data_IF_521727954386
#
_entry.id   IF_521727954386
#
_cell.length_a   1.000
_cell.length_b   1.000
_cell.length_c   1.000
_cell.angle_alpha   90.00
_cell.angle_beta   90.00
_cell.angle_gamma   90.00
#
_symmetry.space_group_name_H-M   'P 1'
#
loop_
_entity.id
_entity.type
_entity.pdbx_description
1 polymer ?
#
# COMPACT_ATOMS: atom_id res chain seq x y z
N UNK A 1 -5.78 -25.56 -5.43
CA UNK A 1 -4.95 -25.11 -4.18
C UNK A 1 -5.13 -25.34 -2.80
N UNK A 2 -3.89 -25.49 -2.06
CA UNK A 2 -4.41 -26.48 -0.82
C UNK A 2 -5.38 -25.05 -0.28
N UNK A 3 -6.06 -25.65 0.35
CA UNK A 3 -7.48 -24.97 1.26
C UNK A 3 -7.36 -23.90 2.60
N UNK A 4 -6.34 -24.76 3.15
CA UNK A 4 -6.14 -24.58 4.57
C UNK A 4 -4.98 -23.16 4.45
N UNK A 5 -3.78 -23.51 3.05
CA UNK A 5 -3.15 -22.32 2.81
C UNK A 5 -3.81 -21.47 2.70
N UNK A 6 -4.85 -21.37 1.82
CA UNK A 6 -5.89 -20.23 1.42
C UNK A 6 -6.83 -19.60 2.67
N UNK A 7 -6.42 -20.47 3.60
CA UNK A 7 -7.92 -20.07 4.46
C UNK A 7 -7.02 -19.16 5.65
N UNK A 8 -5.52 -19.95 5.45
CA UNK A 8 -4.63 -18.89 6.67
C UNK A 8 -4.09 -17.59 5.73
N UNK A 9 -3.73 -17.54 4.28
CA UNK A 9 -4.13 -16.35 3.44
C UNK A 9 -4.72 -15.21 3.88
N UNK A 10 -6.00 -15.96 3.78
CA UNK A 10 -6.85 -14.86 4.50
C UNK A 10 -7.09 -14.50 5.69
N UNK A 11 -6.88 -15.33 6.66
CA UNK A 11 -7.18 -14.66 8.04
C UNK A 11 -6.05 -13.95 8.20
N UNK A 12 -4.09 -14.16 7.53
CA UNK A 12 -3.38 -13.18 8.11
C UNK A 12 -3.54 -11.76 6.94
N UNK A 13 -3.91 -11.72 6.13
CA UNK A 13 -4.36 -10.58 5.19
C UNK A 13 -6.07 -9.73 6.19
N UNK A 14 -6.82 -10.58 6.63
CA UNK A 14 -7.84 -9.72 7.37
C UNK A 14 -7.02 -9.55 8.80
N UNK A 15 -6.20 -9.57 9.34
CA UNK A 15 -5.18 -9.45 10.79
C UNK A 15 -4.43 -7.93 10.02
N UNK A 16 -3.68 -8.05 9.12
CA UNK A 16 -3.20 -6.63 8.91
C UNK A 16 -3.76 -5.88 8.43
N UNK A 17 -5.13 -6.25 7.81
CA UNK A 17 -6.11 -4.84 7.77
C UNK A 17 -6.54 -4.14 8.91
N UNK A 18 -7.19 -5.00 9.72
CA UNK A 18 -8.11 -4.83 10.65
C UNK A 18 -7.56 -4.59 12.18
N UNK A 19 -6.97 -5.23 12.72
CA UNK A 19 -6.29 -5.55 13.58
C UNK A 19 -4.79 -4.81 14.05
N UNK A 20 -4.41 -4.21 15.45
CA UNK A 20 -3.49 -3.85 15.53
C UNK A 20 -2.17 -4.42 15.32
N UNK A 21 -1.02 -3.83 14.75
CA UNK A 21 0.03 -4.60 15.02
C UNK A 21 1.56 -3.74 15.63
N UNK A 22 2.17 -4.57 16.25
CA UNK A 22 3.19 -4.01 17.12
C UNK A 22 4.38 -4.13 15.95
N UNK A 23 4.97 -2.94 16.11
CA UNK A 23 5.83 -2.27 14.84
C UNK A 23 7.01 -2.15 16.20
N UNK A 24 8.24 -2.56 15.46
CA UNK A 24 9.64 -2.50 16.26
C UNK A 24 10.74 -1.77 15.17
N UNK A 25 11.23 -0.64 15.95
CA UNK A 25 12.26 0.14 15.35
C UNK A 25 13.33 -0.24 15.93
N UNK A 26 14.46 -0.48 14.95
CA UNK A 26 16.35 -0.67 15.83
C UNK A 26 16.42 1.04 15.89
N UNK A 27 16.49 1.97 16.80
CA UNK A 27 16.90 3.14 16.27
C UNK A 27 18.70 2.91 17.13
N UNK A 28 19.42 3.50 16.01
CA UNK A 28 20.88 3.57 16.37
C UNK A 28 20.70 4.78 17.54
N UNK A 29 21.70 4.64 18.61
CA UNK A 29 22.38 5.87 19.60
C UNK A 29 23.71 5.75 19.86
N UNK A 30 24.22 6.89 19.96
CA UNK A 30 25.62 6.74 20.46
C UNK A 30 25.36 6.91 22.20
N UNK A 31 26.73 6.09 22.66
CA UNK A 31 26.85 6.20 24.08
C UNK A 31 27.78 7.15 24.47
N UNK A 32 28.29 7.62 25.49
CA UNK A 32 29.34 8.51 26.36
C UNK A 32 30.22 8.94 25.74
N UNK A 33 30.99 7.08 25.21
CA UNK A 33 32.15 6.43 24.90
C UNK A 33 32.13 6.55 23.37
N UNK A 34 31.20 6.89 22.63
CA UNK A 34 31.15 7.64 21.12
C UNK A 34 31.03 6.04 20.54
N UNK A 35 29.88 5.41 21.27
CA UNK A 35 29.91 3.38 20.82
C UNK A 35 28.31 3.43 20.08
N UNK A 36 28.43 3.12 18.93
CA UNK A 36 26.96 3.24 18.37
C UNK A 36 26.42 1.87 18.91
N UNK A 37 25.34 1.81 19.46
CA UNK A 37 24.26 1.04 20.23
C UNK A 37 23.13 1.56 19.58
N UNK A 38 22.24 -0.14 19.56
CA UNK A 38 20.76 0.28 19.18
C UNK A 38 19.51 -0.19 20.41
N UNK A 39 18.71 0.37 20.51
CA UNK A 39 17.58 0.56 21.33
C UNK A 39 16.54 -0.20 20.47
N UNK A 40 15.28 -0.55 20.96
CA UNK A 40 14.14 -1.29 20.44
C UNK A 40 13.47 -0.21 20.64
N UNK A 41 12.38 0.45 19.94
CA UNK A 41 11.51 1.04 19.76
C UNK A 41 10.46 0.16 19.53
N UNK A 42 9.47 0.08 20.62
CA UNK A 42 8.31 -0.56 20.27
C UNK A 42 6.85 0.17 20.33
N UNK A 43 6.16 0.06 19.10
CA UNK A 43 5.11 1.04 18.71
C UNK A 43 3.96 -0.22 18.49
N UNK A 44 2.56 0.29 18.90
CA UNK A 44 1.60 -0.38 18.44
C UNK A 44 0.89 0.38 17.46
N UNK A 45 0.90 0.39 16.14
CA UNK A 45 0.26 0.28 14.81
C UNK A 45 -1.74 -0.09 14.46
N UNK A 46 -2.20 1.05 14.68
CA UNK A 46 -3.67 0.58 14.02
C UNK A 46 -3.77 -0.48 13.24
N UNK A 47 -4.58 -1.17 12.36
CA UNK A 47 -5.00 -1.76 11.31
C UNK A 47 -4.86 -1.17 10.52
N UNK A 48 -4.33 -1.25 9.46
CA UNK A 48 -4.61 -0.36 8.02
C UNK A 48 -5.74 0.24 7.44
N UNK A 49 -7.09 -0.52 7.92
CA UNK A 49 -8.21 -0.05 7.73
C UNK A 49 -8.39 1.55 8.68
N UNK A 50 -8.06 1.25 10.03
CA UNK A 50 -8.16 2.65 10.83
C UNK A 50 -7.39 3.76 11.00
N UNK A 51 -6.08 3.61 10.29
CA UNK A 51 -4.83 4.44 9.82
C UNK A 51 -5.50 4.93 8.50
N UNK A 52 -6.28 4.45 7.59
CA UNK A 52 -6.88 4.72 6.35
C UNK A 52 -8.53 5.66 6.66
N UNK A 53 -9.02 5.05 7.65
CA UNK A 53 -9.77 5.94 8.10
C UNK A 53 -10.03 7.19 9.25
N UNK A 54 -8.48 7.38 9.65
CA UNK A 54 -7.69 8.30 10.20
C UNK A 54 -7.20 9.74 9.59
N UNK A 55 -6.56 8.84 8.56
CA UNK A 55 -6.40 9.90 7.32
C UNK A 55 -7.14 10.54 6.85
N UNK A 56 -8.53 10.09 6.50
CA UNK A 56 -9.24 10.18 5.49
C UNK A 56 -10.24 11.80 6.61
N UNK A 57 -10.39 11.07 7.93
CA UNK A 57 -11.37 12.00 8.82
C UNK A 57 -10.32 13.48 9.04
N UNK A 58 -8.91 12.99 9.62
CA UNK A 58 -8.08 14.02 10.47
C UNK A 58 -6.72 14.34 9.32
N UNK A 59 -7.29 15.40 8.19
CA UNK A 59 -6.19 15.66 7.11
C UNK A 59 -5.09 16.59 7.83
N UNK A 60 -3.76 15.35 8.37
CA UNK A 60 -3.08 16.07 9.02
C UNK A 60 -2.81 17.41 9.38
N UNK A 61 -3.04 18.17 10.09
CA UNK A 61 -2.86 19.40 10.56
C UNK A 61 -1.60 19.94 10.04
N UNK A 62 -1.16 20.66 9.37
CA UNK A 62 0.23 20.66 8.85
C UNK A 62 1.44 20.29 9.85
N UNK A 63 2.01 18.87 9.68
CA UNK A 63 3.13 18.89 10.38
C UNK A 63 4.39 20.19 11.00
N UNK A 64 4.03 20.37 12.42
CA UNK A 64 4.70 21.41 13.11
C UNK A 64 5.97 21.43 12.90
N UNK A 65 6.83 21.50 11.91
CA UNK A 65 8.29 21.70 11.33
C UNK A 65 8.64 22.84 12.24
N UNK A 66 9.07 23.00 13.07
CA UNK A 66 9.69 24.45 13.44
C UNK A 66 10.70 24.72 12.12
N UNK A 67 10.36 25.61 11.14
CA UNK A 67 10.97 25.96 9.96
C UNK A 67 10.21 27.11 9.37
N UNK A 68 11.46 28.51 9.51
CA UNK A 68 11.24 29.15 8.75
C UNK A 68 10.16 29.55 7.64
N UNK A 69 8.66 30.04 7.56
CA UNK A 69 7.99 30.11 6.75
C UNK A 69 7.01 29.34 5.73
N UNK A 70 6.08 28.96 6.19
CA UNK A 70 4.54 28.43 5.04
C UNK A 70 4.68 29.01 3.97
N UNK A 71 4.63 28.45 3.04
CA UNK A 71 4.00 29.27 1.46
C UNK A 71 2.71 28.28 1.36
N UNK A 72 1.76 29.11 1.85
CA UNK A 72 0.37 28.71 1.03
C UNK A 72 0.09 27.66 0.35
N UNK A 73 0.85 26.48 0.93
CA UNK A 73 0.53 25.18 -0.25
C UNK A 73 -1.20 25.18 -0.25
N UNK A 74 -1.69 25.02 -1.44
CA UNK A 74 -3.26 24.56 -1.57
C UNK A 74 -2.78 23.24 -1.48
N UNK A 75 -2.98 22.05 -0.51
CA UNK A 75 -2.88 21.16 -0.35
C UNK A 75 -4.58 21.03 0.21
N UNK A 76 -5.44 20.13 -0.88
CA UNK A 76 -6.85 19.91 -0.75
C UNK A 76 -6.90 19.87 0.63
N UNK A 77 -8.30 20.35 1.57
CA UNK A 77 -8.26 20.24 2.91
C UNK A 77 -8.70 18.54 3.35
N UNK A 78 -9.00 17.37 2.33
CA UNK A 78 -8.95 16.15 2.53
C UNK A 78 -8.21 15.26 1.81
N UNK A 79 -8.04 14.37 2.55
CA UNK A 79 -7.09 13.05 1.95
C UNK A 79 -7.96 12.58 0.93
N UNK A 80 -8.58 12.70 -0.07
CA UNK A 80 -9.65 12.11 -1.10
C UNK A 80 -9.57 11.00 -1.80
N UNK A 81 -8.10 10.44 -1.61
CA UNK A 81 -7.79 9.67 -1.90
C UNK A 81 -7.55 8.65 -0.76
N UNK A 82 -7.47 9.02 0.65
CA UNK A 82 -7.54 7.57 1.44
C UNK A 82 -9.14 7.74 1.94
N UNK A 83 -10.15 8.62 1.55
CA UNK A 83 -11.24 8.61 1.58
C UNK A 83 -11.83 7.84 0.31
N UNK A 84 -11.51 7.93 -0.73
CA UNK A 84 -12.12 6.94 -1.67
C UNK A 84 -11.53 5.35 -1.74
N UNK A 85 -10.49 5.20 -1.15
CA UNK A 85 -9.91 3.93 -1.20
C UNK A 85 -10.80 3.08 -0.07
N UNK A 86 -11.10 4.07 1.24
CA UNK A 86 -11.99 3.60 2.33
C UNK A 86 -13.40 2.73 1.78
N UNK A 87 -14.02 4.11 1.12
CA UNK A 87 -15.29 3.71 0.47
C UNK A 87 -15.25 2.76 -0.51
N UNK A 88 -14.53 2.57 -1.01
CA UNK A 88 -14.12 0.99 -2.33
C UNK A 88 -13.73 0.22 -1.44
N UNK A 89 -13.18 -0.37 -0.41
CA UNK A 89 -12.85 -1.48 0.07
C UNK A 89 -14.39 -1.47 1.30
N UNK A 90 -15.47 -0.50 1.87
CA UNK A 90 -16.13 -0.75 2.68
C UNK A 90 -17.47 -0.78 1.07
N UNK A 91 -17.66 -0.69 0.11
CA UNK A 91 -18.17 -1.03 -0.73
C UNK A 91 -18.02 -2.24 -0.92
N UNK A 92 -16.95 -2.79 -1.34
CA UNK A 92 -16.52 -4.21 -1.85
C UNK A 92 -16.82 -5.33 -0.99
N UNK A 93 -16.27 -4.97 0.13
CA UNK A 93 -16.73 -6.19 1.78
C UNK A 93 -18.11 -6.06 1.65
N UNK A 94 -19.10 -4.89 1.65
CA UNK A 94 -20.61 -5.07 2.03
C UNK A 94 -21.26 -5.66 0.92
N UNK A 95 -20.57 -5.62 -0.25
CA UNK A 95 -21.24 -6.39 -1.66
C UNK A 95 -20.95 -8.05 -1.10
N UNK A 96 -19.77 -8.24 -0.92
CA UNK A 96 -19.19 -9.91 -0.19
C UNK A 96 -20.18 -10.21 0.75
N UNK A 97 -20.22 -9.58 1.96
CA UNK A 97 -21.21 -10.20 2.64
C UNK A 97 -22.47 -10.37 2.18
N UNK A 98 -23.15 -9.46 1.22
CA UNK A 98 -24.72 -9.60 0.84
C UNK A 98 -24.62 -10.92 -0.19
N UNK A 99 -24.00 -10.71 -1.48
CA UNK A 99 -23.62 -12.07 -2.47
C UNK A 99 -24.16 -13.14 -1.03
N UNK A 100 -22.85 -13.81 -0.12
CA UNK A 100 -22.66 -14.36 0.78
C UNK A 100 -24.00 -15.02 1.44
N UNK A 101 -24.98 -13.69 2.12
CA UNK A 101 -26.07 -13.81 2.94
C UNK A 101 -25.48 -13.73 4.21
N UNK A 102 -24.88 -12.79 4.09
CA UNK A 102 -24.43 -12.22 5.85
C UNK A 102 -24.60 -11.58 6.23
N UNK A 103 -24.78 -10.50 7.48
CA UNK A 103 -25.45 -9.93 8.09
C UNK A 103 -24.80 -8.62 7.96
N UNK A 104 -25.04 -7.65 7.53
CA UNK A 104 -24.36 -6.54 7.35
C UNK A 104 -23.79 -5.98 8.30
N UNK A 105 -22.84 -5.13 9.19
CA UNK A 105 -22.25 -5.18 10.83
C UNK A 105 -21.78 -3.48 10.27
N UNK A 106 -21.50 -2.53 11.02
CA UNK A 106 -21.83 -0.91 10.86
C UNK A 106 -19.91 -0.39 10.24
N UNK A 107 -18.83 -1.19 10.93
CA UNK A 107 -17.88 -1.19 10.24
C UNK A 107 -17.58 -1.79 9.14
N UNK A 108 -16.94 -1.47 8.52
CA UNK A 108 -15.98 -2.17 7.65
C UNK A 108 -15.04 -3.59 8.22
N UNK A 109 -14.24 -3.31 9.26
CA UNK A 109 -13.36 -4.20 9.98
C UNK A 109 -14.27 -5.30 10.29
N UNK A 110 -15.42 -4.69 10.74
CA UNK A 110 -16.55 -5.98 11.47
C UNK A 110 -17.15 -6.65 10.04
N UNK A 111 -17.02 -6.30 9.47
CA UNK A 111 -17.62 -7.31 8.21
C UNK A 111 -16.34 -7.95 7.35
N UNK A 112 -15.89 -7.66 7.10
CA UNK A 112 -14.01 -8.17 7.03
C UNK A 112 -13.75 -9.68 7.71
N UNK A 113 -13.98 -9.44 9.44
CA UNK A 113 -14.13 -10.51 10.44
C UNK A 113 -15.22 -11.01 10.22
N UNK A 114 -16.57 -11.15 9.45
CA UNK A 114 -17.87 -11.90 9.23
C UNK A 114 -16.96 -12.57 8.26
N UNK A 115 -16.49 -11.89 6.74
CA UNK A 115 -15.97 -12.58 5.73
C UNK A 115 -14.87 -14.04 6.30
N UNK A 116 -13.93 -13.74 7.17
CA UNK A 116 -13.10 -14.67 8.03
C UNK A 116 -13.61 -15.65 8.11
N UNK A 117 -14.83 -14.99 9.00
CA UNK A 117 -15.48 -16.32 9.95
C UNK A 117 -16.16 -17.04 8.85
N UNK A 118 -16.43 -16.76 7.94
CA UNK A 118 -17.33 -17.57 6.58
C UNK A 118 -16.60 -18.24 5.51
N UNK A 119 -15.58 -18.15 5.64
CA UNK A 119 -14.28 -18.42 4.67
C UNK A 119 -13.74 -19.88 4.81
N UNK A 120 -14.02 -20.98 5.89
CA UNK A 120 -14.01 -22.46 5.87
C UNK A 120 -15.59 -23.12 5.41
N UNK A 121 -16.94 -22.19 5.36
CA UNK A 121 -17.68 -22.78 4.18
C UNK A 121 -17.68 -22.48 3.02
N UNK A 122 -17.26 -21.46 2.73
CA UNK A 122 -16.85 -20.62 0.85
C UNK A 122 -16.54 -22.41 0.65
N UNK A 123 -17.41 -22.54 -1.11
CA UNK A 123 -16.51 -23.03 -2.16
C UNK A 123 -14.54 -22.77 -2.42
N UNK A 124 -14.15 -23.45 -3.59
CA UNK A 124 -12.96 -23.23 -3.42
C UNK A 124 -12.63 -22.16 -4.25
N UNK A 125 -13.47 -21.69 -4.79
CA UNK A 125 -13.64 -20.76 -6.34
C UNK A 125 -13.85 -19.30 -6.07
N UNK A 126 -14.63 -18.85 -4.94
CA UNK A 126 -15.27 -17.83 -3.54
C UNK A 126 -14.04 -17.69 -2.71
N UNK A 127 -13.23 -18.65 -2.58
CA UNK A 127 -12.15 -18.84 -1.16
C UNK A 127 -11.17 -18.12 -2.05
N UNK A 128 -10.79 -18.42 -3.48
CA UNK A 128 -10.00 -17.89 -4.22
C UNK A 128 -10.14 -16.05 -4.75
N UNK A 129 -11.09 -16.11 -5.13
CA UNK A 129 -11.69 -15.20 -5.10
C UNK A 129 -11.82 -13.90 -3.99
N UNK A 130 -12.08 -14.38 -3.07
CA UNK A 130 -12.41 -13.72 -1.35
C UNK A 130 -10.65 -13.34 -1.39
N UNK A 131 -9.56 -14.44 -1.67
CA UNK A 131 -8.20 -14.13 -1.04
C UNK A 131 -7.56 -12.95 -1.96
N UNK A 132 -7.93 -13.25 -3.19
CA UNK A 132 -7.62 -12.24 -4.13
C UNK A 132 -8.09 -10.36 -4.20
N UNK A 133 -9.33 -10.35 -3.68
CA UNK A 133 -10.16 -9.41 -3.39
C UNK A 133 -8.99 -8.73 -1.54
N UNK A 134 -8.81 -9.90 -0.60
CA UNK A 134 -8.36 -9.34 0.48
C UNK A 134 -6.78 -8.51 -0.16
N UNK A 135 -5.87 -9.46 -0.69
CA UNK A 135 -4.32 -8.73 -1.18
C UNK A 135 -4.95 -7.64 -1.88
N UNK A 136 -5.85 -7.40 -2.71
CA UNK A 136 -6.19 -6.19 -3.45
C UNK A 136 -6.14 -5.24 -2.38
N UNK A 137 -7.43 -4.93 -1.18
CA UNK A 137 -7.63 -4.41 -0.65
C UNK A 137 -6.26 -4.03 0.57
N UNK A 138 -5.93 -4.49 0.88
CA UNK A 138 -4.40 -4.87 1.74
C UNK A 138 -3.83 -4.00 0.91
N UNK A 139 -3.12 -4.35 -0.05
CA UNK A 139 -2.49 -3.19 -1.16
C UNK A 139 -3.28 -1.66 -1.36
N UNK A 140 -4.25 -1.65 -1.48
CA UNK A 140 -4.62 -0.22 -1.50
C UNK A 140 -4.54 0.62 -0.25
N UNK A 141 -4.68 -0.11 0.81
CA UNK A 141 -4.80 0.49 2.22
C UNK A 141 -3.15 0.93 2.25
N UNK A 142 -2.34 0.02 2.27
CA UNK A 142 -1.30 -0.05 2.52
C UNK A 142 -0.22 0.96 1.46
N UNK A 143 -0.83 1.31 0.32
CA UNK A 143 0.19 2.74 -0.13
C UNK A 143 -0.86 3.80 -0.10
N UNK A 144 -2.23 3.53 0.21
CA UNK A 144 -2.60 5.11 0.47
C UNK A 144 -2.12 5.73 1.91
N UNK A 145 -1.59 4.63 2.96
CA UNK A 145 -1.15 4.95 4.44
C UNK A 145 0.18 4.60 4.25
N UNK A 146 0.58 4.79 3.13
CA UNK A 146 2.20 4.82 3.36
C UNK A 146 3.13 3.80 3.33
N UNK A 147 2.51 2.37 4.24
CA UNK A 147 3.54 1.29 4.51
C UNK A 147 4.12 0.84 3.29
N UNK A 148 3.16 1.32 1.97
CA UNK A 148 4.52 0.27 0.96
C UNK A 148 4.28 1.88 0.32
N UNK A 149 5.17 2.16 -0.33
CA UNK A 149 6.11 3.12 -1.10
C UNK A 149 5.09 2.80 -2.70
N UNK A 150 4.34 3.98 -3.07
CA UNK A 150 3.46 3.94 -4.27
C UNK A 150 4.99 3.26 -5.43
N UNK A 151 4.09 2.32 -6.06
CA UNK A 151 5.05 2.54 -7.09
C UNK A 151 5.12 3.58 -8.32
N UNK A 152 6.28 4.09 -8.36
CA UNK A 152 6.83 5.20 -8.91
C UNK A 152 5.97 4.98 -11.04
N UNK A 153 5.03 5.50 -11.28
CA UNK A 153 4.56 5.74 -12.20
C UNK A 153 5.02 6.79 -13.31
N UNK A 154 5.99 6.56 -14.26
CA UNK A 154 6.83 7.71 -15.26
C UNK A 154 5.39 7.53 -16.59
N UNK A 155 5.49 8.37 -16.71
CA UNK A 155 4.68 8.87 -18.21
C UNK A 155 5.25 8.68 -19.77
N UNK A 156 6.17 7.23 -19.27
CA UNK A 156 7.00 7.81 -20.48
C UNK A 156 6.92 6.14 -21.11
N UNK A 157 7.11 5.99 -22.20
CA UNK A 157 7.09 4.90 -23.08
C UNK A 157 7.88 3.98 -22.24
N UNK A 158 7.38 2.27 -22.52
CA UNK A 158 8.13 1.19 -21.90
C UNK A 158 9.59 1.17 -23.02
N UNK A 159 10.86 0.89 -22.80
CA UNK A 159 11.86 0.67 -23.87
C UNK A 159 12.21 -0.69 -24.59
N UNK A 160 10.93 -1.53 -23.61
CA UNK A 160 10.87 -2.79 -24.05
C UNK A 160 9.72 -2.84 -25.60
N UNK A 161 8.61 -2.47 -25.20
CA UNK A 161 7.30 -2.58 -26.02
C UNK A 161 7.05 -1.52 -26.24
N UNK A 162 7.00 -0.04 -25.98
CA UNK A 162 7.19 1.39 -26.53
C UNK A 162 5.69 1.57 -25.88
N UNK A 163 5.02 1.01 -25.15
CA UNK A 163 3.87 1.52 -24.38
C UNK A 163 3.56 2.42 -23.20
N UNK A 164 2.79 3.41 -23.35
CA UNK A 164 3.23 4.74 -22.36
C UNK A 164 2.25 4.33 -21.31
N UNK A 165 2.69 4.67 -20.21
CA UNK A 165 2.02 5.00 -19.14
C UNK A 165 1.52 3.66 -18.31
N UNK A 166 2.37 2.10 -18.84
CA UNK A 166 2.31 1.13 -18.40
C UNK A 166 3.75 0.75 -17.53
N UNK A 167 4.27 1.44 -17.10
CA UNK A 167 5.72 1.27 -16.29
C UNK A 167 5.60 1.48 -15.33
N UNK A 168 5.63 0.73 -13.86
CA UNK A 168 5.75 0.25 -12.52
C UNK A 168 7.07 0.13 -12.31
N UNK A 169 7.48 1.49 -11.16
CA UNK A 169 8.96 1.21 -10.67
C UNK A 169 8.63 1.14 -9.04
N UNK A 170 9.52 0.19 -8.65
CA UNK A 170 9.12 -0.05 -7.10
C UNK A 170 10.86 0.63 -6.63
N UNK A 171 11.06 1.40 -5.76
CA UNK A 171 11.94 1.88 -5.69
C UNK A 171 12.65 1.50 -4.68
N UNK A 172 11.80 1.19 -3.67
CA UNK A 172 12.55 0.63 -2.61
C UNK A 172 12.57 -1.14 -2.67
N UNK A 173 11.92 -1.60 -3.36
CA UNK A 173 12.40 -2.98 -3.63
C UNK A 173 13.26 -3.09 -5.14
N UNK A 174 13.84 -1.95 -5.50
CA UNK A 174 14.69 -1.69 -6.74
C UNK A 174 14.29 -2.87 -7.68
N UNK A 175 13.23 -2.31 -8.16
CA UNK A 175 12.56 -3.16 -9.10
C UNK A 175 11.56 -2.50 -9.69
N UNK A 176 11.18 -2.52 -11.33
CA UNK A 176 10.48 -2.18 -12.35
C UNK A 176 10.08 -3.15 -12.98
N UNK A 177 8.45 -3.10 -13.51
CA UNK A 177 8.18 -3.97 -14.75
C UNK A 177 7.03 -3.25 -15.24
N UNK A 178 6.28 -3.99 -16.74
CA UNK A 178 5.94 -2.95 -17.97
C UNK A 178 4.68 -4.19 -17.79
N UNK A 179 3.17 -3.60 -17.06
CA UNK A 179 1.91 -3.91 -17.69
C UNK A 179 2.02 -4.49 -18.49
N UNK A 180 2.29 -3.76 -19.82
CA UNK A 180 1.63 -4.35 -21.14
C UNK A 180 2.60 -5.46 -21.82
N UNK A 181 3.83 -5.64 -21.91
CA UNK A 181 4.71 -6.41 -22.20
C UNK A 181 5.48 -7.47 -21.15
N UNK A 182 5.05 -7.06 -19.86
CA UNK A 182 5.55 -7.70 -18.79
C UNK A 182 6.81 -8.10 -18.91
N UNK A 183 7.74 -7.32 -19.39
CA UNK A 183 9.35 -6.72 -19.26
C UNK A 183 9.44 -6.03 -18.05
N UNK A 184 10.71 -7.05 -17.58
CA UNK A 184 10.95 -6.92 -15.80
C UNK A 184 12.61 -5.59 -15.67
N UNK A 185 12.76 -5.19 -14.86
CA UNK A 185 13.90 -4.54 -14.46
C UNK A 185 14.15 -4.73 -13.35
N UNK A 186 15.56 -5.14 -13.12
CA UNK A 186 16.27 -5.30 -11.25
C UNK A 186 17.66 -4.86 -10.89
N UNK A 187 18.03 -4.19 -9.75
CA UNK A 187 18.99 -3.40 -9.70
C UNK A 187 20.18 -5.08 -9.44
N UNK A 188 19.79 -5.84 -9.46
CA UNK A 188 21.03 -7.11 -9.33
C UNK A 188 21.96 -7.41 -10.90
N UNK A 189 21.01 -7.08 -11.86
CA UNK A 189 20.76 -7.24 -13.02
C UNK A 189 21.57 -5.95 -13.62
N UNK A 190 21.73 -5.03 -13.17
CA UNK A 190 21.64 -3.53 -13.39
C UNK A 190 21.19 -3.32 -14.35
N UNK A 191 20.18 -3.31 -14.87
CA UNK A 191 18.83 -2.95 -15.74
C UNK A 191 18.28 -1.83 -15.70
N UNK A 192 17.73 -2.07 -13.97
CA UNK A 192 17.12 -0.85 -13.19
C UNK A 192 17.80 0.22 -13.49
N UNK A 193 19.69 0.68 -13.76
CA UNK A 193 19.74 1.95 -13.33
C UNK A 193 19.83 2.37 -15.06
N UNK A 194 20.02 1.73 -16.53
CA UNK A 194 19.37 1.63 -17.62
C UNK A 194 18.14 2.48 -17.93
N UNK A 195 17.19 1.78 -17.12
CA UNK A 195 15.68 2.18 -16.65
C UNK A 195 15.46 3.62 -16.71
N UNK A 196 16.27 4.02 -15.37
CA UNK A 196 16.56 4.94 -14.59
C UNK A 196 16.98 6.32 -15.68
N UNK A 197 18.04 5.84 -16.22
CA UNK A 197 18.89 7.12 -16.90
C UNK A 197 17.41 7.32 -18.61
N UNK A 198 16.96 6.15 -19.21
CA UNK A 198 16.35 6.34 -19.53
C UNK A 198 14.95 6.56 -19.17
N UNK A 199 14.31 6.71 -18.44
CA UNK A 199 12.74 7.46 -17.47
C UNK A 199 13.30 8.57 -17.73
N UNK A 200 14.87 9.43 -16.99
CA UNK A 200 15.48 10.79 -16.53
C UNK A 200 15.78 11.49 -17.88
N UNK A 201 16.17 11.03 -19.03
CA UNK A 201 16.17 11.26 -20.36
C UNK A 201 14.41 12.00 -21.30
N UNK A 202 13.65 10.79 -21.09
CA UNK A 202 12.28 11.46 -21.14
C UNK A 202 11.16 12.62 -20.30
N UNK A 203 11.97 12.41 -19.22
CA UNK A 203 10.92 13.56 -18.19
C UNK A 203 11.89 15.24 -17.90
N UNK A 204 12.86 14.64 -18.63
CA UNK A 204 13.68 16.23 -18.12
C UNK A 204 13.10 16.96 -19.36
N UNK A 205 12.81 18.33 -19.46
CA UNK A 205 12.69 19.70 -20.26
C UNK A 205 13.77 19.52 -21.30
N UNK A 206 13.56 19.42 -22.22
CA UNK A 206 14.81 20.23 -23.23
C UNK A 206 15.01 21.49 -22.57
N UNK A 207 16.30 21.64 -22.24
CA UNK A 207 16.97 23.69 -22.20
C UNK A 207 16.62 24.08 -23.38
N UNK A 208 15.38 25.21 -23.49
CA UNK A 208 15.66 26.07 -24.48
C UNK A 208 16.55 26.65 -24.59
N UNK A 209 17.35 26.64 -25.79
CA UNK A 209 18.68 27.85 -25.92
C UNK A 209 18.04 28.83 -26.39
#
# INVERSE_FOLDING_TARGET
MDRDATITTITGLAEQLCDPGQHIERIPYWDDNRNRKFREWRTIQPGLLAQLHEAAVDPVDGRNEPGPRRVPGSRPPLALEALSTHAAISTHAAHWCTSLGLTLRDTVEANIRALVGAAPSLDDDDLTLLARELRTWRRWAAVATGWVAPLYQPHVPCPACHTTGKLRINLTAQAAHCRACQATWASDDGSLYALGEYVTAHTTPAKVA
#
